data_IF_766348214245
#
_entry.id   IF_766348214245
#
_cell.length_a   1.000
_cell.length_b   1.000
_cell.length_c   1.000
_cell.angle_alpha   90.00
_cell.angle_beta   90.00
_cell.angle_gamma   90.00
#
_symmetry.space_group_name_H-M   'P 1'
#
loop_
_entity.id
_entity.type
_entity.pdbx_description
1 polymer ?
#
# COMPACT_ATOMS: atom_id res chain seq x y z
N UNK A 1 -39.13 20.28 0.47
CA UNK A 1 -38.49 18.54 0.80
C UNK A 1 -37.15 19.23 0.27
N UNK A 2 -35.76 18.68 1.01
CA UNK A 2 -34.80 19.17 0.39
C UNK A 2 -34.54 17.77 -0.61
N UNK A 3 -34.02 17.96 -1.67
CA UNK A 3 -33.55 16.74 -2.58
C UNK A 3 -32.31 15.94 -1.92
N UNK A 4 -32.25 14.91 -2.06
CA UNK A 4 -31.22 13.82 -1.79
C UNK A 4 -31.20 13.51 -3.27
N UNK A 5 -29.06 13.19 -3.46
CA UNK A 5 -29.08 12.58 -4.64
C UNK A 5 -29.54 11.47 -4.65
N UNK A 6 -29.30 10.26 -3.86
CA UNK A 6 -30.31 9.31 -3.68
C UNK A 6 -31.62 8.95 -4.73
N UNK A 7 -32.57 10.24 -4.55
CA UNK A 7 -33.43 9.98 -5.30
C UNK A 7 -33.02 10.77 -6.69
N UNK A 8 -32.31 11.22 -7.08
CA UNK A 8 -32.10 11.31 -8.13
C UNK A 8 -31.44 10.27 -9.20
N UNK A 9 -30.30 9.90 -8.34
CA UNK A 9 -29.65 8.61 -8.25
C UNK A 9 -31.04 6.95 -8.95
N UNK A 10 -31.78 7.22 -8.03
CA UNK A 10 -32.95 6.39 -8.56
C UNK A 10 -33.79 6.76 -9.98
N UNK A 11 -34.04 7.63 -10.09
CA UNK A 11 -34.36 8.55 -11.52
C UNK A 11 -33.57 8.22 -12.65
N UNK A 12 -32.67 8.36 -11.96
CA UNK A 12 -31.11 8.53 -13.39
C UNK A 12 -30.43 7.06 -13.50
N UNK A 13 -30.69 6.09 -12.71
CA UNK A 13 -30.63 4.37 -13.13
C UNK A 13 -30.26 4.13 -13.87
N UNK A 14 -30.84 3.89 -14.59
CA UNK A 14 -31.35 3.20 -15.81
C UNK A 14 -30.63 3.64 -17.29
N UNK A 15 -29.93 4.95 -16.83
CA UNK A 15 -28.54 5.57 -18.03
C UNK A 15 -27.11 5.19 -17.24
N UNK A 16 -27.17 4.59 -16.33
CA UNK A 16 -25.92 3.74 -15.85
C UNK A 16 -25.99 1.89 -16.01
N UNK A 17 -24.21 1.89 -16.55
CA UNK A 17 -24.02 0.18 -16.80
C UNK A 17 -23.88 -0.55 -15.44
N UNK A 18 -23.96 0.17 -14.20
CA UNK A 18 -23.81 -0.51 -12.83
C UNK A 18 -24.45 0.40 -12.02
N UNK A 19 -24.80 0.04 -10.55
CA UNK A 19 -25.00 0.54 -9.37
C UNK A 19 -24.89 2.34 -9.16
N UNK A 20 -25.35 3.19 -9.20
CA UNK A 20 -24.91 4.36 -8.82
C UNK A 20 -24.61 4.29 -6.94
N UNK A 21 -23.46 4.48 -6.81
CA UNK A 21 -22.59 4.37 -4.99
C UNK A 21 -22.43 5.84 -4.14
N UNK A 22 -22.26 6.60 -5.20
CA UNK A 22 -21.72 8.36 -4.69
C UNK A 22 -22.26 9.04 -5.95
N UNK A 23 -21.92 10.63 -5.76
CA UNK A 23 -22.10 11.43 -6.70
C UNK A 23 -20.76 12.45 -6.56
N UNK A 24 -20.23 13.28 -7.34
CA UNK A 24 -19.81 14.61 -7.15
C UNK A 24 -20.67 15.05 -7.28
N UNK A 25 -20.59 16.30 -6.45
CA UNK A 25 -21.04 17.66 -6.53
C UNK A 25 -19.77 18.50 -6.72
N UNK A 26 -19.98 19.51 -7.34
CA UNK A 26 -18.48 20.22 -8.03
C UNK A 26 -17.57 20.19 -7.89
N UNK A 27 -16.91 18.98 -8.56
CA UNK A 27 -15.72 18.06 -8.40
C UNK A 27 -15.43 17.18 -6.71
N UNK A 28 -16.57 17.54 -5.68
CA UNK A 28 -16.08 17.02 -4.65
C UNK A 28 -17.00 14.96 -4.14
N UNK A 29 -16.63 14.55 -4.49
CA UNK A 29 -17.04 13.07 -3.84
C UNK A 29 -17.64 12.96 -2.54
N UNK A 30 -19.16 12.92 -3.15
CA UNK A 30 -19.80 12.92 -1.66
C UNK A 30 -20.67 11.71 -1.54
N UNK A 31 -21.77 11.42 -0.81
CA UNK A 31 -22.27 9.73 -0.32
C UNK A 31 -23.96 10.42 -0.79
N UNK A 32 -24.54 9.37 -1.97
CA UNK A 32 -25.79 9.76 -2.12
C UNK A 32 -26.92 9.68 -1.16
N UNK A 33 -26.64 9.72 0.48
CA UNK A 33 -27.01 10.43 1.31
C UNK A 33 -27.34 12.01 1.26
N UNK A 34 -26.45 12.61 0.57
CA UNK A 34 -26.16 14.30 0.64
C UNK A 34 -27.45 15.33 0.00
N UNK A 35 -27.37 15.75 0.45
CA UNK A 35 -28.44 17.05 -0.20
C UNK A 35 -27.97 17.74 -1.11
N UNK A 36 -28.14 18.22 -2.28
CA UNK A 36 -27.57 19.06 -3.11
C UNK A 36 -28.80 20.08 -3.41
N UNK A 37 -27.89 20.89 -4.17
CA UNK A 37 -28.51 22.37 -4.38
C UNK A 37 -29.23 22.73 -6.25
N UNK A 38 -30.06 23.13 -6.65
CA UNK A 38 -30.01 23.12 -8.20
C UNK A 38 -29.07 23.95 -8.94
N UNK A 39 -27.93 24.52 -8.54
CA UNK A 39 -27.01 25.09 -9.38
C UNK A 39 -26.08 23.94 -9.50
N UNK A 40 -25.78 23.23 -8.69
CA UNK A 40 -25.20 21.62 -8.54
C UNK A 40 -24.75 21.43 -9.21
N UNK A 41 -23.30 21.42 -10.33
CA UNK A 41 -22.66 20.22 -11.09
C UNK A 41 -22.64 18.83 -10.84
N UNK A 42 -23.60 17.66 -10.85
CA UNK A 42 -23.61 16.73 -10.73
C UNK A 42 -23.21 15.65 -11.38
N UNK A 43 -22.17 14.85 -11.53
CA UNK A 43 -22.10 13.40 -11.78
C UNK A 43 -21.85 12.17 -11.19
N UNK A 44 -22.71 10.87 -11.62
CA UNK A 44 -22.24 9.73 -10.43
C UNK A 44 -21.42 8.84 -10.46
N UNK A 45 -21.13 7.89 -9.64
CA UNK A 45 -20.21 7.47 -9.91
C UNK A 45 -20.51 6.36 -9.77
N UNK A 46 -20.30 5.11 -10.68
CA UNK A 46 -20.67 3.99 -10.74
C UNK A 46 -19.94 2.69 -9.99
N UNK A 47 -20.67 1.58 -9.59
CA UNK A 47 -19.73 0.91 -8.61
C UNK A 47 -18.83 0.25 -9.02
N UNK A 48 -18.52 -0.22 -10.65
CA UNK A 48 -17.44 -0.84 -11.46
C UNK A 48 -16.72 0.06 -11.53
N UNK A 49 -16.64 1.52 -11.26
CA UNK A 49 -15.36 2.59 -10.91
C UNK A 49 -13.92 2.15 -10.22
N UNK A 50 -12.83 2.68 -9.85
CA UNK A 50 -12.12 2.68 -9.03
C UNK A 50 -12.47 3.27 -7.85
N UNK A 51 -13.08 4.14 -8.23
CA UNK A 51 -13.46 4.89 -6.98
C UNK A 51 -14.75 4.11 -6.22
N UNK A 52 -15.70 3.96 -7.17
CA UNK A 52 -17.13 3.01 -6.56
C UNK A 52 -16.12 1.65 -5.74
N UNK A 53 -15.69 0.99 -6.39
CA UNK A 53 -14.73 -0.21 -5.59
C UNK A 53 -14.08 -0.03 -4.39
N UNK A 54 -13.81 1.62 -3.98
CA UNK A 54 -13.33 2.01 -2.54
C UNK A 54 -14.09 2.30 -2.18
N UNK A 55 -15.59 3.26 -2.02
CA UNK A 55 -16.49 2.98 -1.47
C UNK A 55 -16.85 1.85 -0.97
N UNK A 56 -16.56 0.61 -2.12
CA UNK A 56 -17.62 -0.99 -1.64
C UNK A 56 -16.76 -1.07 -0.79
N UNK A 57 -15.54 -1.35 -0.89
CA UNK A 57 -14.01 -1.73 0.18
C UNK A 57 -14.61 -1.11 1.47
N UNK A 58 -14.61 0.49 1.74
CA UNK A 58 -15.14 1.26 2.72
C UNK A 58 -16.22 0.68 4.00
N UNK A 59 -17.40 0.38 2.40
CA UNK A 59 -18.98 0.08 3.39
C UNK A 59 -18.85 -1.40 4.12
N UNK A 60 -17.64 -2.57 3.31
CA UNK A 60 -17.30 -3.77 3.85
C UNK A 60 -16.64 -3.68 5.18
N UNK A 61 -15.56 -2.14 5.55
CA UNK A 61 -14.89 -1.99 6.38
C UNK A 61 -15.69 -1.61 7.86
N UNK A 62 -16.74 -0.81 7.35
CA UNK A 62 -17.78 -0.68 8.22
C UNK A 62 -18.17 -1.30 8.27
N UNK A 63 -19.10 -2.33 7.55
CA UNK A 63 -19.68 -3.45 8.44
C UNK A 63 -18.83 -4.63 9.21
N UNK A 64 -17.62 -4.86 8.96
CA UNK A 64 -17.09 -5.60 9.33
C UNK A 64 -16.62 -4.94 10.85
N UNK A 65 -16.35 -3.72 11.22
CA UNK A 65 -16.25 -2.83 12.17
C UNK A 65 -17.43 -3.09 13.21
N UNK A 66 -18.62 -3.09 12.85
CA UNK A 66 -19.71 -3.32 13.32
C UNK A 66 -20.21 -4.76 13.87
N UNK A 67 -20.14 -5.24 13.04
CA UNK A 67 -20.14 -7.49 13.17
C UNK A 67 -19.39 -7.36 14.15
N UNK A 68 -17.88 -7.07 14.33
CA UNK A 68 -16.72 -7.43 15.54
C UNK A 68 -17.64 -6.71 17.04
N UNK A 69 -17.98 -5.15 16.71
CA UNK A 69 -18.38 -4.71 18.16
C UNK A 69 -19.87 -5.41 18.29
N UNK A 70 -20.12 -5.49 17.74
CA UNK A 70 -21.71 -6.71 18.02
C UNK A 70 -21.36 -8.03 18.97
N UNK A 71 -20.10 -8.35 18.66
CA UNK A 71 -19.74 -9.63 19.05
C UNK A 71 -19.06 -9.37 20.55
N UNK A 72 -18.34 -8.31 20.54
CA UNK A 72 -17.64 -7.71 21.60
C UNK A 72 -17.42 -6.13 22.01
N UNK A 73 -17.98 -5.92 22.45
CA UNK A 73 -18.25 -4.33 22.98
C UNK A 73 -16.40 -3.74 22.96
N UNK A 74 -15.83 -4.63 23.77
CA UNK A 74 -14.38 -4.26 24.30
C UNK A 74 -13.45 -4.26 22.87
N UNK A 75 -14.31 -4.74 22.07
CA UNK A 75 -12.70 -5.57 20.49
C UNK A 75 -12.39 -4.03 20.13
N UNK A 76 -11.49 -3.84 19.35
CA UNK A 76 -10.89 -2.81 18.77
C UNK A 76 -10.64 -2.94 17.37
N UNK A 77 -10.84 -2.85 16.40
CA UNK A 77 -10.67 -2.87 14.88
C UNK A 77 -9.83 -1.89 14.27
N UNK A 78 -8.98 -1.70 13.92
CA UNK A 78 -7.56 -0.89 13.45
C UNK A 78 -7.56 -1.53 11.66
N UNK A 79 -8.01 -0.58 11.03
CA UNK A 79 -7.53 -1.10 9.89
C UNK A 79 -6.27 0.16 9.43
N UNK A 80 -5.40 -0.97 9.03
CA UNK A 80 -3.65 -0.39 8.56
C UNK A 80 -3.77 -0.27 7.10
N UNK A 81 -2.92 -1.69 6.53
CA UNK A 81 -2.62 -0.86 5.06
C UNK A 81 -3.38 -1.94 4.11
N UNK A 82 -3.35 -2.16 2.24
CA UNK A 82 -3.20 -2.50 1.65
C UNK A 82 -2.63 -3.67 1.52
N UNK A 83 -2.94 -4.18 1.05
CA UNK A 83 -1.64 -6.03 0.89
C UNK A 83 -2.35 -7.00 -0.25
N UNK A 84 -1.83 -6.88 -1.75
CA UNK A 84 -2.24 -7.78 -2.69
C UNK A 84 -3.77 -6.57 -2.61
N UNK A 85 -4.27 -5.94 -2.51
CA UNK A 85 -5.68 -5.25 -3.06
C UNK A 85 -6.52 -5.47 -1.99
N UNK A 86 -6.23 -6.61 -0.86
CA UNK A 86 -7.09 -6.56 0.43
C UNK A 86 -6.69 -5.88 1.44
N UNK A 87 -7.89 -4.97 2.28
CA UNK A 87 -7.47 -4.60 3.62
C UNK A 87 -7.07 -5.24 4.21
N UNK A 88 -5.69 -5.31 5.29
CA UNK A 88 -5.16 -5.77 6.42
C UNK A 88 -5.86 -5.18 7.64
N UNK A 89 -6.69 -5.83 8.29
CA UNK A 89 -7.59 -5.00 9.93
C UNK A 89 -6.61 -5.97 11.07
N UNK A 90 -6.28 -5.10 12.22
CA UNK A 90 -5.91 -5.55 13.18
C UNK A 90 -7.52 -5.83 14.04
N UNK A 91 -7.21 -6.86 14.88
CA UNK A 91 -8.33 -7.12 15.34
C UNK A 91 -7.98 -7.40 17.10
N UNK A 92 -8.22 -6.63 17.76
CA UNK A 92 -7.94 -7.01 19.44
C UNK A 92 -9.25 -7.08 19.91
N UNK A 93 -9.42 -8.39 21.01
CA UNK A 93 -10.24 -8.59 21.40
C UNK A 93 -9.78 -9.04 22.87
N UNK A 94 -9.77 -8.55 24.05
CA UNK A 94 -9.39 -9.20 25.30
C UNK A 94 -9.52 -10.31 25.49
N UNK A 95 -8.53 -10.82 25.71
CA UNK A 95 -8.15 -12.85 26.73
C UNK A 95 -8.88 -13.48 25.36
N UNK A 96 -9.27 -12.98 24.25
CA UNK A 96 -9.16 -14.02 22.66
C UNK A 96 -8.71 -13.61 21.52
N UNK A 97 -7.48 -15.04 21.57
CA UNK A 97 -6.70 -14.70 20.64
C UNK A 97 -7.66 -14.60 19.10
N UNK A 98 -7.00 -14.61 17.66
CA UNK A 98 -7.71 -14.55 16.04
C UNK A 98 -7.40 -15.49 16.18
N UNK A 99 -8.47 -16.36 15.45
CA UNK A 99 -7.99 -17.91 15.12
C UNK A 99 -9.41 -18.15 13.77
N UNK A 100 -9.27 -19.22 13.05
CA UNK A 100 -10.46 -19.56 12.40
C UNK A 100 -11.87 -19.81 12.66
N UNK A 101 -12.13 -19.88 13.42
CA UNK A 101 -13.70 -19.99 14.24
C UNK A 101 -14.02 -18.74 14.37
N UNK A 102 -12.92 -17.94 14.90
CA UNK A 102 -13.75 -16.51 14.90
C UNK A 102 -13.78 -15.39 14.02
N UNK A 103 -13.07 -16.06 12.86
CA UNK A 103 -13.31 -15.33 11.46
C UNK A 103 -14.86 -15.59 10.73
N UNK A 104 -14.87 -16.53 10.97
CA UNK A 104 -15.94 -17.74 10.32
C UNK A 104 -16.92 -17.00 11.09
N UNK A 105 -17.51 -16.65 12.29
CA UNK A 105 -18.23 -16.29 13.25
C UNK A 105 -19.00 -14.81 12.99
N UNK A 106 -17.56 -13.77 12.42
CA UNK A 106 -17.91 -12.45 12.22
C UNK A 106 -18.07 -12.89 10.78
N UNK A 107 -17.97 -13.62 9.65
CA UNK A 107 -18.14 -13.50 8.37
C UNK A 107 -20.07 -14.11 8.15
N UNK A 108 -20.05 -14.83 9.03
CA UNK A 108 -21.44 -14.67 9.71
C UNK A 108 -23.01 -14.01 9.96
N UNK A 109 -22.15 -13.36 10.97
CA UNK A 109 -22.93 -11.77 11.41
C UNK A 109 -23.03 -10.94 10.24
N UNK A 110 -22.04 -10.99 9.58
CA UNK A 110 -21.64 -9.58 7.96
C UNK A 110 -22.81 -10.24 6.89
N UNK A 111 -22.86 -11.28 7.32
CA UNK A 111 -23.53 -12.01 6.04
C UNK A 111 -25.03 -11.59 6.17
N UNK A 112 -25.35 -12.14 7.37
CA UNK A 112 -26.83 -12.03 8.54
C UNK A 112 -27.16 -10.29 8.52
N UNK A 113 -26.39 -9.85 8.17
CA UNK A 113 -26.04 -8.26 8.24
C UNK A 113 -26.69 -7.74 6.47
N UNK A 114 -26.50 -7.94 5.90
CA UNK A 114 -26.37 -8.20 3.97
C UNK A 114 -27.93 -9.26 4.16
N UNK A 115 -28.22 -9.80 4.52
CA UNK A 115 -29.41 -10.82 4.25
C UNK A 115 -30.35 -10.11 4.82
N UNK A 116 -30.07 -8.98 5.91
CA UNK A 116 -31.69 -8.58 6.42
C UNK A 116 -31.62 -7.06 5.73
N UNK A 117 -30.56 -6.23 4.61
CA UNK A 117 -30.38 -5.46 3.97
C UNK A 117 -30.44 -4.19 5.48
N UNK A 118 -29.48 -4.40 6.12
CA UNK A 118 -29.13 -3.13 7.28
C UNK A 118 -28.82 -1.43 6.56
N UNK A 119 -29.65 -0.62 6.92
CA UNK A 119 -29.56 0.55 6.57
C UNK A 119 -27.98 0.89 7.38
N UNK A 120 -27.32 1.63 6.29
CA UNK A 120 -25.88 3.04 6.73
C UNK A 120 -25.79 4.07 6.81
N UNK A 121 -26.50 4.68 7.53
CA UNK A 121 -27.12 5.93 7.98
C UNK A 121 -26.31 7.12 8.24
N UNK A 122 -26.50 8.37 7.47
CA UNK A 122 -25.30 9.69 7.40
C UNK A 122 -25.83 10.33 8.01
N UNK A 123 -25.08 11.39 9.49
CA UNK A 123 -25.94 12.25 9.64
C UNK A 123 -24.57 13.39 10.10
N UNK A 124 -25.63 14.84 9.95
CA UNK A 124 -24.35 15.76 10.23
C UNK A 124 -24.39 16.19 11.56
N UNK A 125 -23.16 16.07 12.38
CA UNK A 125 -23.93 16.94 13.76
C UNK A 125 -22.77 17.84 13.92
N UNK A 126 -23.16 18.45 14.82
CA UNK A 126 -22.19 19.44 15.93
C UNK A 126 -20.51 19.24 15.89
N UNK A 127 -19.69 19.64 16.15
CA UNK A 127 -17.90 18.88 16.22
C UNK A 127 -18.17 18.79 17.71
N UNK A 128 -19.07 19.81 18.71
CA UNK A 128 -18.73 18.91 20.02
C UNK A 128 -19.50 17.85 20.22
N UNK A 129 -20.83 18.10 19.74
CA UNK A 129 -21.88 16.36 19.69
C UNK A 129 -21.22 15.08 19.25
N UNK A 130 -20.41 15.28 18.48
CA UNK A 130 -19.21 14.40 17.96
C UNK A 130 -18.24 14.04 19.09
N UNK A 131 -17.58 15.03 19.24
CA UNK A 131 -16.57 14.70 20.33
C UNK A 131 -16.77 13.58 21.54
N UNK A 132 -17.81 14.14 22.21
CA UNK A 132 -18.19 14.28 22.98
C UNK A 132 -19.24 12.46 22.59
N UNK A 133 -19.73 12.04 22.20
CA UNK A 133 -20.16 10.69 20.93
C UNK A 133 -18.89 9.95 21.45
N UNK A 134 -18.17 9.91 20.80
CA UNK A 134 -16.98 8.95 20.47
C UNK A 134 -16.16 8.89 22.10
N UNK A 135 -16.05 9.96 23.20
CA UNK A 135 -15.33 9.44 24.27
C UNK A 135 -16.88 8.78 25.00
N UNK A 136 -17.66 8.92 25.43
CA UNK A 136 -18.29 8.12 25.77
C UNK A 136 -18.84 6.64 25.24
N UNK A 137 -18.38 6.40 24.26
CA UNK A 137 -17.92 5.23 23.49
C UNK A 137 -16.21 4.72 23.79
N UNK A 138 -15.60 5.46 24.49
CA UNK A 138 -14.09 5.25 24.62
C UNK A 138 -13.41 5.11 23.82
N UNK A 139 -13.90 6.12 22.26
CA UNK A 139 -12.90 6.27 21.38
C UNK A 139 -12.22 7.34 21.32
N UNK A 140 -11.12 7.55 22.31
CA UNK A 140 -10.53 9.11 22.62
C UNK A 140 -9.59 9.02 21.06
N UNK A 141 -9.02 8.38 20.50
CA UNK A 141 -8.39 8.97 19.64
C UNK A 141 -9.11 9.90 18.67
N UNK A 142 -10.40 9.16 18.27
CA UNK A 142 -11.18 9.31 17.38
C UNK A 142 -11.72 11.02 17.78
N UNK A 143 -11.97 11.29 19.24
CA UNK A 143 -12.52 12.86 19.79
C UNK A 143 -11.16 13.67 19.80
N UNK A 144 -9.91 13.11 19.74
CA UNK A 144 -9.07 13.74 19.31
C UNK A 144 -8.93 14.24 17.99
N UNK A 145 -9.27 13.10 17.11
CA UNK A 145 -8.95 14.15 15.66
C UNK A 145 -10.00 14.44 15.47
N UNK A 146 -11.26 14.66 15.88
CA UNK A 146 -12.10 15.12 15.89
C UNK A 146 -12.24 16.75 16.06
N UNK A 147 -12.14 16.80 17.36
CA UNK A 147 -11.17 18.15 17.70
C UNK A 147 -10.58 18.52 17.35
N UNK A 148 -9.69 18.51 16.47
CA UNK A 148 -8.49 18.83 15.65
C UNK A 148 -9.11 19.28 13.94
N UNK A 149 -10.22 18.89 13.84
CA UNK A 149 -10.79 19.45 12.26
C UNK A 149 -11.39 20.58 12.60
N UNK A 150 -11.43 21.31 11.45
CA UNK A 150 -11.71 22.70 11.14
C UNK A 150 -12.79 22.95 11.10
N UNK A 151 -13.62 21.82 10.62
CA UNK A 151 -15.50 21.99 10.55
C UNK A 151 -16.19 21.81 11.49
N UNK A 152 -17.11 22.91 11.59
CA UNK A 152 -17.89 22.73 12.44
C UNK A 152 -19.23 21.63 13.09
N UNK A 153 -19.29 20.95 11.57
CA UNK A 153 -20.42 20.00 11.43
C UNK A 153 -19.54 18.84 11.10
N UNK A 154 -19.98 17.72 11.22
CA UNK A 154 -18.78 16.33 11.32
C UNK A 154 -20.02 15.54 10.73
N UNK A 155 -20.01 14.50 9.58
CA UNK A 155 -20.60 13.68 9.04
C UNK A 155 -19.71 12.18 9.60
N UNK A 156 -20.87 11.93 10.61
CA UNK A 156 -20.86 10.40 11.33
C UNK A 156 -22.20 9.24 9.92
N UNK A 157 -21.25 8.27 10.56
CA UNK A 157 -22.05 7.39 10.02
C UNK A 157 -22.50 5.86 11.25
N UNK A 158 -23.80 5.74 11.05
CA UNK A 158 -24.13 4.90 11.73
C UNK A 158 -24.81 3.66 11.11
N UNK A 159 -24.37 2.34 11.80
CA UNK A 159 -25.06 0.63 11.05
C UNK A 159 -25.55 0.26 12.51
N UNK A 160 -26.69 0.09 12.45
CA UNK A 160 -27.38 -0.27 13.45
C UNK A 160 -27.16 0.71 14.99
N UNK A 161 -26.53 0.32 15.84
CA UNK A 161 -26.41 1.19 16.92
C UNK A 161 -24.94 1.59 17.07
N UNK A 162 -24.29 1.37 16.12
CA UNK A 162 -22.75 1.31 15.91
C UNK A 162 -22.22 2.58 15.09
N UNK A 163 -22.17 4.11 16.00
CA UNK A 163 -21.39 5.04 15.38
C UNK A 163 -20.20 5.39 15.07
N UNK A 164 -19.55 5.75 13.48
CA UNK A 164 -18.71 5.77 13.18
C UNK A 164 -17.85 6.62 12.70
N UNK A 165 -16.72 7.58 12.50
CA UNK A 165 -16.25 8.54 11.58
C UNK A 165 -15.24 7.45 10.66
N UNK A 166 -15.84 7.48 9.66
CA UNK A 166 -15.12 6.82 8.54
C UNK A 166 -15.19 7.93 7.55
N UNK A 167 -13.72 8.24 6.93
CA UNK A 167 -13.40 9.42 6.03
C UNK A 167 -14.01 9.04 4.59
N UNK A 168 -15.21 9.77 3.72
CA UNK A 168 -15.59 9.31 2.29
C UNK A 168 -16.72 8.78 2.35
N UNK A 169 -17.22 8.69 1.20
CA UNK A 169 -18.77 8.16 0.86
C UNK A 169 -18.90 6.41 1.66
N UNK A 170 -19.70 6.33 1.54
CA UNK A 170 -20.57 4.65 2.01
C UNK A 170 -21.44 4.77 1.39
N UNK A 171 -21.81 2.94 0.85
CA UNK A 171 -23.14 2.74 0.46
C UNK A 171 -24.21 2.90 1.29
N UNK A 172 -25.42 3.29 1.25
CA UNK A 172 -26.95 4.02 1.90
C UNK A 172 -26.78 2.34 2.69
N UNK A 173 -26.67 0.99 2.31
CA UNK A 173 -27.45 0.16 2.95
C UNK A 173 -26.34 -0.98 2.45
N UNK A 174 -26.37 -2.06 3.25
CA UNK A 174 -26.13 -3.25 3.11
C UNK A 174 -26.08 -4.35 1.44
N UNK A 175 -27.29 -3.77 1.35
CA UNK A 175 -27.77 -4.86 -0.14
C UNK A 175 -26.39 -5.75 -0.60
N UNK A 176 -25.56 -4.45 -1.02
CA UNK A 176 -24.61 -5.07 -2.67
C UNK A 176 -23.43 -5.26 -1.89
N UNK A 177 -23.37 -5.30 -0.64
CA UNK A 177 -21.98 -6.15 0.02
C UNK A 177 -21.68 -7.35 0.41
N UNK A 178 -22.61 -8.70 -0.47
CA UNK A 178 -22.29 -9.65 -0.61
C UNK A 178 -20.57 -10.22 -1.05
N UNK A 179 -19.80 -9.56 -1.86
CA UNK A 179 -18.41 -9.73 -2.39
C UNK A 179 -17.54 -9.11 -1.25
N UNK A 180 -17.10 -10.55 -0.76
CA UNK A 180 -16.08 -10.02 0.20
C UNK A 180 -15.38 -11.95 0.52
N UNK A 181 -14.01 -11.74 1.15
CA UNK A 181 -13.78 -13.06 1.41
C UNK A 181 -12.92 -12.47 2.99
N UNK A 182 -12.96 -13.29 3.93
CA UNK A 182 -11.79 -12.80 5.07
C UNK A 182 -10.75 -13.96 5.24
N UNK A 183 -9.80 -13.87 5.53
CA UNK A 183 -8.66 -14.18 5.34
C UNK A 183 -8.02 -14.65 6.87
N UNK A 184 -7.91 -15.52 7.52
CA UNK A 184 -7.13 -15.06 9.23
C UNK A 184 -5.40 -15.36 8.64
N UNK A 185 -5.17 -14.06 9.39
CA UNK A 185 -3.82 -13.55 9.41
C UNK A 185 -3.09 -13.33 10.76
N UNK A 186 -1.76 -13.28 10.99
CA UNK A 186 -1.29 -12.69 12.42
C UNK A 186 -1.83 -11.75 13.09
N UNK A 187 -2.38 -12.27 14.17
CA UNK A 187 -2.89 -10.93 14.64
C UNK A 187 -4.07 -9.62 14.04
N UNK A 188 -4.82 -10.49 12.77
CA UNK A 188 -5.90 -9.85 12.42
C UNK A 188 -6.15 -10.41 11.75
N UNK A 189 -6.91 -9.99 10.50
CA UNK A 189 -7.78 -10.23 8.76
C UNK A 189 -7.61 -9.46 7.81
N UNK A 190 -6.99 -10.32 6.83
CA UNK A 190 -7.06 -9.57 5.54
C UNK A 190 -8.80 -9.78 4.74
N UNK A 191 -9.45 -9.13 4.46
CA UNK A 191 -10.61 -8.01 4.03
C UNK A 191 -10.69 -8.41 2.36
N UNK A 192 -10.51 -9.18 1.59
CA UNK A 192 -10.49 -9.13 0.21
C UNK A 192 -11.91 -8.81 -0.48
N UNK A 193 -11.95 -8.00 -1.11
CA UNK A 193 -12.74 -7.36 -2.08
C UNK A 193 -12.97 -7.42 -3.76
N UNK A 194 -13.72 -6.99 -4.34
CA UNK A 194 -13.38 -6.57 -5.72
C UNK A 194 -12.83 -5.49 -5.82
N UNK A 195 -12.50 -5.01 -7.21
CA UNK A 195 -12.10 -4.21 -7.60
C UNK A 195 -11.71 -3.93 -9.03
N UNK A 196 -11.78 -2.92 -9.92
CA UNK A 196 -12.10 -2.11 -10.72
C UNK A 196 -11.02 -3.07 -12.17
N UNK A 197 -10.21 -4.30 -11.90
CA UNK A 197 -9.77 -5.26 -12.33
C UNK A 197 -10.33 -6.86 -12.28
N UNK A 198 -11.18 -6.37 -11.83
CA UNK A 198 -12.00 -8.16 -11.70
C UNK A 198 -13.10 -8.08 -11.53
N UNK A 199 -13.84 -7.54 -12.40
CA UNK A 199 -15.02 -7.52 -12.65
C UNK A 199 -16.37 -8.29 -11.98
N UNK A 200 -16.06 -7.50 -10.62
CA UNK A 200 -17.13 -7.64 -9.37
C UNK A 200 -16.61 -9.01 -8.47
N UNK A 201 -15.92 -10.02 -9.33
CA UNK A 201 -15.43 -11.25 -8.83
C UNK A 201 -14.37 -10.59 -7.00
N UNK A 202 -14.43 -11.86 -6.50
CA UNK A 202 -13.35 -11.67 -5.50
C UNK A 202 -12.17 -11.96 -5.48
N UNK A 203 -10.70 -11.11 -5.36
CA UNK A 203 -9.19 -10.99 -5.56
C UNK A 203 -8.92 -12.70 -4.82
N UNK A 204 -7.73 -13.49 -5.32
CA UNK A 204 -7.52 -14.59 -4.86
C UNK A 204 -6.88 -14.57 -4.26
N UNK A 205 -6.68 -15.54 -3.26
CA UNK A 205 -5.96 -15.30 -2.00
C UNK A 205 -3.82 -15.75 -2.87
N UNK A 206 -3.24 -14.64 -2.10
CA UNK A 206 -1.94 -14.98 -2.64
C UNK A 206 -1.43 -15.15 -1.21
N UNK A 207 -0.59 -16.26 -0.95
CA UNK A 207 0.47 -16.69 0.38
C UNK A 207 1.45 -15.66 0.30
N UNK A 208 1.64 -14.68 1.53
CA UNK A 208 2.56 -13.62 2.02
C UNK A 208 3.43 -13.86 2.67
N UNK A 209 4.14 -15.15 2.69
CA UNK A 209 4.80 -15.53 4.28
C UNK A 209 6.21 -14.07 4.97
N UNK A 210 6.27 -13.35 3.94
CA UNK A 210 6.66 -12.47 4.75
C UNK A 210 5.94 -10.74 5.09
N UNK A 211 5.07 -11.19 4.75
CA UNK A 211 3.53 -10.18 5.51
C UNK A 211 3.55 -10.04 6.80
N UNK A 212 3.32 -10.76 7.40
CA UNK A 212 2.98 -10.70 8.76
C UNK A 212 4.51 -10.16 9.70
N UNK A 213 5.84 -10.57 9.07
CA UNK A 213 6.88 -9.25 9.55
C UNK A 213 7.30 -8.55 9.48
N UNK A 214 6.53 -7.85 8.51
CA UNK A 214 6.73 -6.21 7.99
C UNK A 214 5.97 -5.73 8.71
N UNK A 215 4.91 -6.28 9.15
CA UNK A 215 3.65 -5.85 9.66
C UNK A 215 4.03 -5.78 11.01
N UNK A 216 4.96 -6.35 11.94
CA UNK A 216 5.43 -6.32 13.24
C UNK A 216 6.19 -5.42 13.10
N UNK A 217 7.01 -5.35 12.56
CA UNK A 217 8.64 -4.72 12.08
C UNK A 217 7.79 -2.65 12.61
N UNK A 218 7.05 -2.85 10.95
CA UNK A 218 6.40 -1.33 10.81
C UNK A 218 5.71 -1.08 12.52
N UNK A 219 5.27 -1.72 12.87
CA UNK A 219 4.04 -1.25 14.83
C UNK A 219 5.20 -1.21 15.22
N UNK A 220 6.29 -1.78 15.41
CA UNK A 220 7.58 -1.55 16.31
C UNK A 220 8.22 -0.65 16.18
N UNK A 221 8.54 -0.12 14.48
CA UNK A 221 9.16 1.49 14.89
C UNK A 221 8.31 2.26 14.60
N UNK A 222 7.10 2.18 14.86
CA UNK A 222 6.20 3.54 14.99
C UNK A 222 5.98 3.65 16.72
N UNK A 223 6.26 2.38 17.46
CA UNK A 223 6.25 2.95 19.00
C UNK A 223 7.59 3.38 19.49
N UNK A 224 8.75 3.22 19.19
CA UNK A 224 9.78 3.13 19.25
C UNK A 224 9.93 4.75 18.99
N UNK A 225 9.07 4.97 17.65
CA UNK A 225 8.88 6.44 17.41
C UNK A 225 8.14 7.39 18.04
N UNK A 226 7.44 6.66 19.23
CA UNK A 226 6.19 6.95 19.56
C UNK A 226 4.81 7.91 18.92
N UNK A 227 5.18 7.41 17.40
CA UNK A 227 4.07 8.15 16.88
C UNK A 227 2.99 6.58 15.89
N UNK A 228 2.58 6.28 16.59
CA UNK A 228 1.79 5.74 16.13
C UNK A 228 0.29 6.02 15.17
N UNK A 229 -0.13 7.28 14.97
CA UNK A 229 -1.01 8.05 14.43
C UNK A 229 -0.65 9.57 13.98
N UNK A 230 -1.49 10.32 13.28
CA UNK A 230 -1.38 11.05 13.15
C UNK A 230 -1.77 12.36 13.75
N UNK A 231 -2.36 11.96 14.87
CA UNK A 231 -2.58 12.73 16.00
C UNK A 231 -1.18 13.18 16.65
N UNK A 232 -0.28 12.08 16.97
CA UNK A 232 0.55 12.32 17.62
C UNK A 232 1.77 13.08 17.24
N UNK A 233 1.72 12.53 15.54
CA UNK A 233 2.78 13.67 14.44
C UNK A 233 2.28 15.31 14.73
N UNK A 234 0.93 15.35 15.01
CA UNK A 234 0.66 16.93 15.48
C UNK A 234 0.87 17.34 16.03
N UNK A 235 0.69 16.11 17.66
CA UNK A 235 1.17 16.46 18.56
C UNK A 235 3.00 17.19 18.94
N UNK A 236 3.91 15.97 18.31
CA UNK A 236 5.34 16.05 18.35
C UNK A 236 5.74 17.55 17.85
N UNK A 237 5.02 17.89 16.85
CA UNK A 237 4.87 18.83 15.52
C UNK A 237 4.72 20.56 16.76
N UNK A 238 3.76 20.17 17.52
CA UNK A 238 3.36 21.11 17.92
C UNK A 238 3.92 21.68 19.56
N UNK A 239 4.83 20.64 19.88
CA UNK A 239 5.76 20.36 20.80
C UNK A 239 7.55 20.27 20.57
N UNK A 240 7.30 21.11 19.04
CA UNK A 240 8.79 21.35 18.42
C UNK A 240 9.92 19.95 19.17
N UNK A 241 9.45 19.01 18.58
CA UNK A 241 10.00 17.88 19.01
C UNK A 241 10.70 16.86 17.30
N UNK A 242 10.06 17.79 16.44
CA UNK A 242 9.77 16.75 14.49
C UNK A 242 11.43 16.45 14.68
N UNK A 243 12.77 17.19 15.28
CA UNK A 243 13.75 16.88 14.69
C UNK A 243 14.48 15.68 15.59
N UNK A 244 14.27 15.46 16.59
CA UNK A 244 14.20 13.98 17.40
C UNK A 244 13.65 12.47 16.59
N UNK A 245 12.52 13.51 16.11
CA UNK A 245 10.83 12.59 15.32
C UNK A 245 12.16 11.56 14.22
N UNK A 246 13.08 12.71 13.54
CA UNK A 246 14.28 12.29 12.33
C UNK A 246 14.76 11.58 12.93
N UNK A 247 15.72 12.17 13.42
CA UNK A 247 16.85 10.99 13.86
C UNK A 247 16.74 9.94 14.23
N UNK A 248 15.78 9.97 14.98
CA UNK A 248 15.63 8.50 15.66
C UNK A 248 15.15 7.15 14.09
N UNK A 249 14.11 8.03 13.39
CA UNK A 249 13.89 7.12 12.10
C UNK A 249 15.10 7.35 11.00
N UNK A 250 15.79 8.31 11.17
CA UNK A 250 16.97 7.66 10.29
C UNK A 250 17.91 6.62 10.67
N UNK A 251 18.37 6.67 12.23
CA UNK A 251 19.11 5.38 13.36
C UNK A 251 18.11 4.24 12.58
N UNK A 252 17.04 4.18 12.78
CA UNK A 252 16.39 3.04 12.81
C UNK A 252 16.57 2.27 11.31
N UNK A 253 16.55 3.37 9.98
CA UNK A 253 16.60 2.90 9.04
C UNK A 253 18.49 2.52 8.72
N UNK A 254 19.35 3.50 9.44
CA UNK A 254 20.80 2.46 9.16
C UNK A 254 21.34 1.60 10.07
N UNK A 255 20.32 1.39 11.20
CA UNK A 255 19.94 -0.01 11.76
C UNK A 255 20.13 -1.08 11.09
N UNK A 256 18.97 -1.36 10.51
CA UNK A 256 18.24 -1.88 9.52
C UNK A 256 19.48 -2.13 8.19
N UNK A 257 19.67 -1.49 7.66
CA UNK A 257 20.99 -1.19 6.42
C UNK A 257 22.22 -2.29 7.09
N UNK A 258 22.66 -1.94 8.33
CA UNK A 258 23.65 -2.60 8.85
C UNK A 258 23.63 -3.91 8.89
N UNK A 259 22.25 -4.43 9.30
CA UNK A 259 21.81 -5.65 9.54
C UNK A 259 21.58 -6.74 8.58
N UNK A 260 21.42 -5.73 7.30
CA UNK A 260 21.00 -6.41 5.87
C UNK A 260 22.98 -6.69 5.12
N UNK A 261 23.72 -5.51 5.74
CA UNK A 261 24.66 -5.93 5.49
C UNK A 261 25.86 -7.30 6.29
N UNK A 262 25.39 -7.10 7.68
CA UNK A 262 26.24 -8.11 8.12
C UNK A 262 25.46 -9.99 7.39
N UNK A 263 24.24 -9.49 7.40
CA UNK A 263 23.69 -10.62 6.56
C UNK A 263 24.51 -11.23 5.43
N UNK A 264 24.72 -10.32 4.58
CA UNK A 264 25.50 -10.23 3.21
C UNK A 264 26.23 -10.30 3.44
N UNK A 265 27.74 -10.16 4.78
CA UNK A 265 28.86 -10.41 4.62
C UNK A 265 29.37 -11.70 5.14
N UNK A 266 27.97 -12.51 6.32
CA UNK A 266 28.08 -13.79 6.97
C UNK A 266 28.12 -14.51 5.56
N UNK A 267 27.32 -14.35 4.63
CA UNK A 267 27.15 -15.40 3.45
C UNK A 267 27.64 -14.99 2.40
N UNK A 268 28.63 -14.35 2.36
CA UNK A 268 30.01 -13.63 1.25
C UNK A 268 30.30 -14.74 -0.15
N UNK A 269 30.24 -16.29 0.53
CA UNK A 269 30.81 -17.36 -0.51
C UNK A 269 29.65 -17.58 -1.16
N UNK A 270 28.51 -17.04 -1.11
CA UNK A 270 27.21 -17.56 -1.43
C UNK A 270 26.71 -16.11 -2.44
N UNK A 271 26.01 -15.02 -1.67
CA UNK A 271 25.54 -13.88 -2.37
C UNK A 271 26.93 -12.90 -2.88
N UNK A 272 26.71 -13.44 -4.23
CA UNK A 272 27.31 -12.12 -5.23
C UNK A 272 26.83 -11.11 -6.01
N UNK A 273 25.65 -10.98 -5.98
CA UNK A 273 24.81 -10.28 -6.80
C UNK A 273 23.50 -10.05 -5.65
N UNK A 274 23.04 -8.34 -5.28
CA UNK A 274 22.79 -8.22 -4.08
C UNK A 274 21.75 -6.99 -5.47
N UNK A 275 20.22 -7.28 -5.34
CA UNK A 275 19.17 -6.87 -6.45
C UNK A 275 18.43 -6.03 -5.58
N UNK A 276 18.54 -4.49 -5.81
CA UNK A 276 17.32 -3.83 -5.22
C UNK A 276 16.10 -3.02 -6.38
N UNK A 277 15.13 -3.43 -5.71
CA UNK A 277 13.85 -3.22 -6.55
C UNK A 277 13.28 -2.43 -5.60
N UNK A 278 12.49 -0.96 -6.44
CA UNK A 278 11.08 -0.36 -5.82
C UNK A 278 10.72 0.47 -6.44
N UNK A 279 9.33 1.12 -6.11
CA UNK A 279 8.72 2.39 -7.04
C UNK A 279 9.60 3.61 -7.64
N UNK A 280 9.40 3.94 -8.66
CA UNK A 280 9.99 5.25 -9.05
C UNK A 280 10.00 6.20 -7.56
N UNK A 281 11.46 6.84 -7.79
CA UNK A 281 11.17 7.97 -6.42
C UNK A 281 11.04 7.15 -5.13
N UNK A 282 11.27 5.79 -4.72
CA UNK A 282 11.50 4.76 -3.58
C UNK A 282 12.93 5.21 -3.04
N UNK A 283 14.05 5.74 -3.30
CA UNK A 283 15.05 5.91 -2.34
C UNK A 283 15.99 5.09 -2.57
N UNK A 284 15.94 4.48 -4.08
CA UNK A 284 16.94 3.03 -4.28
C UNK A 284 17.90 3.42 -4.66
N UNK A 285 18.31 4.14 -5.06
CA UNK A 285 19.89 4.40 -4.88
C UNK A 285 20.46 4.72 -4.13
N UNK A 286 19.79 6.10 -3.08
CA UNK A 286 20.07 6.35 -1.92
C UNK A 286 20.69 5.47 -0.50
N UNK A 287 19.63 4.14 -0.54
CA UNK A 287 19.76 3.18 -0.21
C UNK A 287 20.71 1.95 -0.33
N UNK A 288 20.74 2.11 -2.01
CA UNK A 288 21.99 1.56 -2.23
C UNK A 288 23.69 1.70 -1.80
N UNK A 289 23.61 2.97 -2.19
CA UNK A 289 24.79 3.95 -1.89
C UNK A 289 25.29 3.79 0.04
N UNK A 290 24.14 3.63 0.64
CA UNK A 290 24.11 3.81 2.07
C UNK A 290 24.08 2.27 2.22
N UNK A 291 23.80 0.95 1.89
CA UNK A 291 24.24 -0.52 1.79
C UNK A 291 25.57 -0.27 1.55
N UNK A 292 25.77 -0.13 0.24
CA UNK A 292 27.56 -0.43 -0.14
C UNK A 292 28.41 0.49 1.12
N UNK A 293 28.12 1.59 1.41
CA UNK A 293 29.08 2.03 2.66
C UNK A 293 29.16 0.71 3.90
N UNK A 294 28.05 0.31 4.19
CA UNK A 294 27.67 -0.58 5.34
C UNK A 294 28.44 -1.77 4.72
N UNK A 295 28.40 -2.76 3.52
CA UNK A 295 29.28 -3.77 2.96
C UNK A 295 30.91 -3.25 3.38
N UNK A 296 31.23 -2.04 3.33
CA UNK A 296 32.91 -1.99 3.08
C UNK A 296 32.75 -1.66 4.53
N UNK A 297 32.30 -1.36 5.49
CA UNK A 297 32.42 -1.44 7.03
C UNK A 297 32.43 -2.87 7.34
N UNK A 298 32.12 -3.71 6.72
CA UNK A 298 31.68 -5.40 6.90
C UNK A 298 32.92 -5.82 6.04
N UNK A 299 33.78 -4.93 5.29
CA UNK A 299 35.18 -5.28 4.45
C UNK A 299 34.37 -5.96 3.11
N UNK A 300 33.67 -5.88 2.40
CA UNK A 300 33.39 -6.09 1.32
C UNK A 300 33.62 -4.93 0.10
N UNK A 301 33.83 -4.97 -0.66
CA UNK A 301 33.91 -4.27 -1.81
C UNK A 301 32.95 -4.13 -2.62
N UNK A 302 32.00 -3.76 -2.43
CA UNK A 302 30.53 -3.95 -3.57
C UNK A 302 30.97 -2.88 -4.63
N UNK A 303 30.99 -3.15 -5.95
CA UNK A 303 30.39 -2.38 -7.37
C UNK A 303 29.17 -2.29 -7.54
N UNK A 304 28.58 -0.69 -7.98
CA UNK A 304 27.42 -0.63 -8.32
C UNK A 304 27.32 -0.34 -9.63
N UNK A 305 26.29 -1.35 -10.38
CA UNK A 305 25.58 -0.97 -11.52
C UNK A 305 24.02 -0.21 -11.63
N UNK A 306 23.99 0.62 -12.15
CA UNK A 306 22.34 0.92 -12.33
C UNK A 306 21.84 0.09 -13.80
N UNK A 307 20.90 -0.58 -13.49
CA UNK A 307 20.14 -1.46 -14.28
C UNK A 307 19.35 -0.49 -15.78
N UNK A 308 19.24 0.90 -15.85
CA UNK A 308 19.08 2.14 -16.02
C UNK A 308 20.26 2.08 -17.34
N UNK A 309 21.28 1.48 -17.11
CA UNK A 309 22.77 1.45 -18.04
C UNK A 309 22.22 0.49 -19.14
N UNK A 310 21.28 -0.54 -18.86
CA UNK A 310 20.59 -1.68 -20.05
C UNK A 310 19.11 -1.42 -20.85
N UNK A 311 18.94 -0.47 -20.58
CA UNK A 311 17.84 -0.11 -21.67
C UNK A 311 17.96 -0.45 -22.74
N UNK A 312 17.43 -0.39 -23.99
CA UNK A 312 17.21 -1.00 -25.33
C UNK A 312 17.33 1.09 -25.42
N UNK A 313 17.60 1.12 -26.94
CA UNK A 313 17.65 2.04 -27.33
C UNK A 313 16.48 2.58 -27.49
N UNK A 314 16.05 4.05 -27.38
CA UNK A 314 14.62 4.49 -27.50
C UNK A 314 13.43 4.23 -28.91
N UNK A 315 14.45 3.74 -29.61
CA UNK A 315 14.08 3.47 -30.97
C UNK A 315 13.42 1.76 -30.96
N UNK A 316 14.06 1.05 -30.20
CA UNK A 316 13.68 -0.51 -29.81
C UNK A 316 12.68 -0.39 -28.50
N UNK A 317 12.89 0.20 -28.53
CA UNK A 317 11.87 0.37 -26.97
C UNK A 317 10.43 0.00 -26.80
N UNK A 318 9.89 -1.17 -26.32
CA UNK A 318 8.53 -1.10 -26.59
C UNK A 318 7.37 -0.24 -26.34
N UNK A 319 6.39 -0.39 -27.09
CA UNK A 319 5.08 0.53 -26.91
C UNK A 319 3.96 0.29 -26.23
N UNK A 320 3.39 0.66 -25.17
CA UNK A 320 1.84 0.57 -24.75
C UNK A 320 1.19 0.59 -25.40
N UNK A 321 -0.50 0.89 -24.95
CA UNK A 321 -1.60 0.83 -25.94
C UNK A 321 -1.67 1.83 -26.24
N UNK A 322 -1.87 3.01 -25.58
CA UNK A 322 -1.47 4.54 -25.94
C UNK A 322 -0.36 4.95 -27.31
N UNK A 323 0.50 4.20 -28.03
CA UNK A 323 1.11 4.48 -28.74
C UNK A 323 2.97 4.89 -28.13
N UNK A 324 3.28 5.34 -26.70
CA UNK A 324 4.40 5.62 -26.20
C UNK A 324 5.50 4.59 -25.85
N UNK A 325 6.53 5.27 -25.83
CA UNK A 325 7.12 4.03 -25.02
C UNK A 325 7.67 3.91 -23.82
N UNK A 326 7.28 2.40 -23.89
CA UNK A 326 6.58 1.52 -22.20
C UNK A 326 8.37 1.47 -21.63
N UNK A 327 9.06 2.09 -20.58
CA UNK A 327 9.96 2.19 -20.04
C UNK A 327 10.16 1.48 -18.64
N UNK A 328 8.96 1.28 -18.31
CA UNK A 328 8.43 0.25 -17.01
C UNK A 328 8.31 -1.12 -17.45
N UNK A 329 7.84 -1.75 -18.64
CA UNK A 329 8.45 -2.78 -19.16
C UNK A 329 9.77 -3.69 -19.14
N UNK A 330 9.47 -4.62 -18.52
CA UNK A 330 11.01 -5.96 -18.69
C UNK A 330 11.40 -6.19 -19.95
N UNK A 331 11.05 -5.73 -20.98
CA UNK A 331 10.99 -5.90 -22.38
C UNK A 331 12.18 -4.49 -23.06
N UNK A 332 11.70 -3.37 -22.30
CA UNK A 332 12.37 -1.87 -22.41
C UNK A 332 14.02 -2.45 -22.32
N UNK A 333 14.67 -3.66 -21.39
CA UNK A 333 15.92 -3.75 -21.02
C UNK A 333 16.36 -5.24 -21.74
N UNK A 334 17.81 -4.82 -22.40
CA UNK A 334 18.42 -5.28 -22.78
C UNK A 334 18.62 -6.80 -21.62
N UNK A 335 18.02 -7.54 -21.45
CA UNK A 335 17.99 -8.52 -20.67
C UNK A 335 18.88 -9.73 -20.88
N UNK A 336 19.45 -9.87 -22.17
CA UNK A 336 20.12 -10.65 -22.56
C UNK A 336 21.97 -10.21 -22.32
N UNK A 337 21.75 -8.63 -22.84
CA UNK A 337 23.24 -8.65 -22.89
C UNK A 337 23.59 -7.81 -20.93
N UNK A 338 22.69 -7.86 -20.35
CA UNK A 338 22.51 -7.58 -19.13
C UNK A 338 23.00 -9.51 -18.37
N UNK A 339 22.26 -10.33 -18.73
CA UNK A 339 22.98 -11.69 -18.13
C UNK A 339 23.98 -11.78 -18.53
N UNK A 340 24.35 -11.86 -19.77
CA UNK A 340 26.19 -11.85 -20.35
C UNK A 340 27.10 -11.45 -19.48
N UNK A 341 26.95 -10.56 -19.32
CA UNK A 341 27.28 -8.86 -19.06
C UNK A 341 27.96 -9.77 -17.74
N UNK A 342 26.89 -10.29 -16.60
CA UNK A 342 27.09 -10.40 -14.79
C UNK A 342 27.38 -12.06 -14.89
N UNK A 343 27.18 -12.83 -15.52
CA UNK A 343 28.21 -13.62 -15.48
C UNK A 343 29.57 -13.97 -16.38
N UNK A 344 30.10 -12.74 -17.02
CA UNK A 344 31.30 -12.83 -17.62
C UNK A 344 32.02 -12.25 -15.96
N UNK A 345 31.32 -11.14 -15.31
CA UNK A 345 31.89 -10.10 -14.71
C UNK A 345 32.04 -11.75 -12.95
N UNK A 346 31.02 -11.94 -12.75
CA UNK A 346 30.85 -13.48 -12.03
C UNK A 346 32.19 -14.60 -12.11
N UNK A 347 32.20 -14.70 -13.12
CA UNK A 347 33.51 -15.60 -13.80
C UNK A 347 34.65 -14.60 -13.69
N UNK A 348 34.88 -13.38 -13.38
CA UNK A 348 36.61 -12.76 -13.41
C UNK A 348 36.72 -12.52 -14.75
N UNK A 349 35.88 -12.45 -16.02
CA UNK A 349 36.32 -11.92 -17.20
C UNK A 349 35.95 -10.18 -16.44
N UNK A 350 36.76 -9.32 -18.13
CA UNK A 350 36.84 -7.84 -18.00
C UNK A 350 35.83 -7.76 -18.86
N UNK A 351 34.98 -7.18 -18.04
CA UNK A 351 33.21 -6.44 -19.21
C UNK A 351 33.52 -4.85 -19.27
N UNK A 352 33.15 -4.51 -20.49
CA UNK A 352 32.56 -2.92 -20.83
C UNK A 352 30.94 -2.62 -20.42
N UNK A 353 30.85 -1.90 -19.78
CA UNK A 353 29.37 -1.81 -19.43
C UNK A 353 28.54 -0.81 -20.21
N UNK A 354 27.76 -0.78 -20.63
CA UNK A 354 27.06 0.28 -21.37
C UNK A 354 26.72 1.02 -19.68
N UNK A 355 26.70 2.67 -20.70
CA UNK A 355 25.79 4.17 -20.48
C UNK A 355 24.61 4.20 -21.18
N UNK A 356 23.20 4.38 -20.42
CA UNK A 356 22.18 5.03 -21.22
C UNK A 356 21.96 6.17 -20.98
N UNK A 357 22.07 7.20 -22.27
CA UNK A 357 21.86 8.35 -22.82
C UNK A 357 20.46 8.63 -22.48
N UNK A 358 19.86 9.43 -21.41
CA UNK A 358 18.20 9.57 -21.23
C UNK A 358 18.34 10.69 -22.55
N UNK A 359 19.76 11.75 -22.75
CA UNK A 359 18.98 12.94 -23.59
C UNK A 359 18.96 12.12 -25.15
N UNK A 360 19.87 12.05 -25.70
CA UNK A 360 19.70 11.00 -26.77
C UNK A 360 19.43 9.79 -26.99
N UNK A 361 18.21 9.15 -26.12
CA UNK A 361 18.18 8.29 -25.96
C UNK A 361 18.51 6.96 -26.26
N UNK A 362 19.85 6.62 -26.20
CA UNK A 362 20.96 5.95 -26.87
C UNK A 362 21.47 4.96 -25.66
N UNK A 363 21.75 4.26 -26.27
CA UNK A 363 22.73 3.01 -25.09
C UNK A 363 24.46 3.55 -25.98
N UNK A 364 25.45 3.94 -25.39
CA UNK A 364 26.42 4.25 -25.52
C UNK A 364 27.58 3.65 -24.70
N UNK A 365 29.15 3.31 -25.20
CA UNK A 365 30.34 2.82 -25.34
C UNK A 365 31.43 3.50 -24.56
N UNK A 366 31.84 3.89 -23.47
CA UNK A 366 32.78 4.52 -23.31
C UNK A 366 34.06 3.74 -23.18
N UNK A 367 35.19 4.44 -23.55
CA UNK A 367 36.44 3.44 -23.64
C UNK A 367 36.95 3.07 -22.31
N UNK A 368 36.57 4.13 -21.35
CA UNK A 368 36.93 3.72 -19.98
C UNK A 368 36.39 3.09 -19.51
N UNK A 369 34.67 2.52 -19.25
CA UNK A 369 34.43 2.01 -18.47
C UNK A 369 34.56 0.48 -18.40
N UNK A 370 35.24 0.18 -18.41
CA UNK A 370 35.44 -1.25 -18.12
C UNK A 370 35.42 -1.91 -16.33
N UNK A 371 34.95 -2.57 -16.15
CA UNK A 371 34.55 -3.93 -14.99
C UNK A 371 35.27 -4.91 -15.02
N UNK A 372 36.07 -5.57 -14.17
CA UNK A 372 36.48 -6.67 -13.76
C UNK A 372 36.41 -7.53 -11.92
N UNK A 373 35.51 -8.09 -11.71
CA UNK A 373 35.59 -8.44 -10.26
C UNK A 373 36.53 -9.27 -9.33
N UNK A 374 36.32 -8.60 -8.61
CA UNK A 374 37.82 -9.58 -7.44
C UNK A 374 36.67 -10.01 -7.00
N UNK A 375 37.92 -11.84 -5.80
CA UNK A 375 36.68 -12.69 -5.50
C UNK A 375 36.02 -11.87 -4.39
N UNK A 376 36.25 -10.50 -3.42
CA UNK A 376 35.94 -10.23 -2.68
C UNK A 376 34.27 -9.19 -3.11
N UNK A 377 34.21 -8.68 -4.44
CA UNK A 377 33.46 -7.68 -4.92
C UNK A 377 32.39 -8.38 -5.40
N UNK A 378 30.87 -8.10 -4.46
CA UNK A 378 29.88 -8.26 -4.90
C UNK A 378 29.10 -7.06 -5.68
N UNK A 379 28.11 -7.50 -6.56
CA UNK A 379 27.74 -6.20 -7.35
C UNK A 379 26.31 -5.98 -6.61
N UNK A 380 25.85 -4.32 -6.59
CA UNK A 380 24.97 -4.29 -6.45
C UNK A 380 24.13 -3.70 -7.42
N UNK A 381 23.10 -3.91 -8.04
CA UNK A 381 21.89 -3.70 -8.74
C UNK A 381 21.03 -2.86 -8.75
N UNK A 382 20.76 -1.54 -8.47
CA UNK A 382 19.36 -0.87 -8.44
C UNK A 382 18.63 -0.76 -9.84
N UNK A 383 17.06 -0.79 -9.95
CA UNK A 383 16.23 -0.58 -10.43
C UNK A 383 14.87 -1.28 -10.56
N UNK A 384 14.09 -1.10 -11.22
CA UNK A 384 12.71 -1.29 -10.89
C UNK A 384 11.94 -2.33 -11.26
N UNK A 385 12.96 -3.19 -12.26
CA UNK A 385 12.76 -4.63 -12.44
C UNK A 385 13.73 -5.77 -11.86
N UNK A 386 14.63 -5.03 -10.67
CA UNK A 386 15.86 -5.79 -10.34
C UNK A 386 15.38 -7.21 -9.45
N UNK A 387 13.70 -7.43 -9.46
CA UNK A 387 13.84 -8.57 -8.42
C UNK A 387 12.65 -9.00 -9.64
N UNK A 388 12.50 -8.94 -10.89
CA UNK A 388 12.08 -9.70 -11.86
C UNK A 388 13.12 -10.85 -12.01
N UNK A 389 12.18 -11.99 -12.21
CA UNK A 389 13.71 -13.31 -12.52
C UNK A 389 14.00 -13.61 -13.82
N UNK A 390 13.04 -13.01 -14.96
CA UNK A 390 13.79 -12.60 -16.06
C UNK A 390 14.45 -12.25 -16.35
N UNK A 391 15.12 -11.13 -15.52
CA UNK A 391 16.36 -10.42 -15.41
C UNK A 391 17.03 -11.42 -15.32
N UNK A 392 17.21 -11.99 -14.58
CA UNK A 392 18.67 -12.70 -13.89
C UNK A 392 18.63 -14.11 -14.15
N UNK A 393 17.83 -15.01 -15.06
CA UNK A 393 17.42 -16.28 -15.18
C UNK A 393 18.71 -16.82 -15.13
N UNK A 394 19.93 -16.58 -15.72
CA UNK A 394 20.86 -17.67 -16.27
C UNK A 394 21.97 -17.72 -14.82
N UNK A 395 21.75 -16.60 -13.51
CA UNK A 395 22.57 -16.65 -12.20
C UNK A 395 21.56 -17.38 -11.49
N UNK A 396 22.38 -18.35 -10.56
CA UNK A 396 22.02 -19.29 -9.41
C UNK A 396 20.78 -18.70 -8.48
N UNK A 397 19.66 -18.98 -8.17
CA UNK A 397 19.78 -18.16 -6.96
C UNK A 397 20.02 -17.77 -5.53
N UNK A 398 21.15 -19.37 -5.03
CA UNK A 398 21.56 -18.92 -4.37
C UNK A 398 22.85 -17.60 -4.04
N UNK A 399 23.32 -17.46 -5.31
CA UNK A 399 24.20 -16.17 -5.41
C UNK A 399 23.10 -14.64 -5.74
N UNK A 400 22.33 -14.49 -5.44
CA UNK A 400 21.16 -13.98 -5.20
C UNK A 400 20.86 -12.99 -4.19
N UNK A 401 20.93 -11.63 -3.34
CA UNK A 401 19.88 -11.31 -2.39
C UNK A 401 18.98 -10.14 -2.88
N UNK A 402 17.96 -10.68 -2.64
CA UNK A 402 17.01 -9.62 -3.29
C UNK A 402 16.31 -9.02 -2.29
N UNK A 403 16.25 -7.06 -2.35
CA UNK A 403 15.64 -6.48 -1.59
C UNK A 403 14.83 -5.76 -2.02
N UNK A 404 13.48 -5.06 -1.73
CA UNK A 404 12.43 -4.42 -1.94
C UNK A 404 12.44 -3.16 -1.17
N UNK A 405 12.36 -2.17 -1.62
CA UNK A 405 12.17 -0.84 -0.83
C UNK A 405 10.62 -0.48 -1.60
N UNK A 406 9.91 -0.74 0.22
CA UNK A 406 9.18 0.49 0.14
C UNK A 406 8.98 1.28 0.52
N UNK A 407 8.17 2.43 -0.27
CA UNK A 407 8.50 4.33 0.29
C UNK A 407 6.64 4.48 0.97
#
# INVERSE_FOLDING_TARGET
MKKTLMQLAQEEAQNYSSPIVAAKINGEVRDIQSEYDHDDEISFIELNTSLGWRIYQRSILFLFIVAVSNMNKEAEVVAKFTVNKGLYCEVKIPGKPINAHLIHDIEQEMREMIANNIPIVKHSIPRQEAIELFQAHGKRGKAALIASLPHSMISIYTCRNYPDYLYGAMLPETKLLGQFALDVEQSGVLIRTPDEMTDGKIRTRVEQPKFGHILSEAKEWAKILECPYISDLNQINTEHRTGELIRISEALQEKRIAQIADHIASHRNNIRLILIAGPSSSGKTSFAQRLQIQLRVNGLHPIMISLDDYFLNREDTPRNEKGQYDYESIDAIDTALFNQNMLELLNGHKVQIPYYNFITGKREWRDDNFLQLKEDQPIIIEGIHGLNERLTADIARKSKYKIYISA
#
